data_IF_153285636318
#
_entry.id   IF_153285636318
#
_cell.length_a   1.000
_cell.length_b   1.000
_cell.length_c   1.000
_cell.angle_alpha   90.00
_cell.angle_beta   90.00
_cell.angle_gamma   90.00
#
_symmetry.space_group_name_H-M   'P 1'
#
loop_
_entity.id
_entity.type
_entity.pdbx_description
1 polymer ?
#
# COMPACT_ATOMS: atom_id res chain seq x y z
N UNK A 1 -16.18 28.95 -1.38
CA UNK A 1 -16.65 27.10 -1.04
C UNK A 1 -15.45 26.43 -0.48
N UNK A 2 -15.03 26.38 0.50
CA UNK A 2 -14.14 25.13 0.59
C UNK A 2 -14.39 23.64 0.10
N UNK A 3 -13.80 23.04 -0.33
CA UNK A 3 -14.20 21.86 -0.51
C UNK A 3 -13.21 21.18 0.87
N UNK A 4 -14.36 20.50 1.03
CA UNK A 4 -14.12 19.62 2.59
C UNK A 4 -13.54 18.13 1.53
N UNK A 5 -12.08 18.42 1.83
CA UNK A 5 -10.98 17.45 1.05
C UNK A 5 -11.38 15.75 1.99
N UNK A 6 -12.27 15.31 1.14
CA UNK A 6 -12.13 13.97 1.82
C UNK A 6 -11.38 13.01 1.45
N UNK A 7 -10.63 12.82 2.75
CA UNK A 7 -9.58 11.61 3.04
C UNK A 7 -9.86 9.95 2.62
N UNK A 8 -9.82 9.26 1.41
CA UNK A 8 -9.74 7.66 1.42
C UNK A 8 -8.91 7.07 1.31
N UNK A 9 -9.09 5.33 1.62
CA UNK A 9 -7.92 4.37 1.75
C UNK A 9 -8.25 3.50 0.27
N UNK A 10 -7.14 3.43 -0.38
CA UNK A 10 -7.30 2.24 -1.18
C UNK A 10 -6.50 1.56 -1.08
N UNK A 11 -7.34 0.12 -0.45
CA UNK A 11 -6.41 -1.53 -0.12
C UNK A 11 -6.88 -2.23 -0.93
N UNK A 12 -6.53 -3.24 -0.87
CA UNK A 12 -6.26 -4.69 -1.10
C UNK A 12 -6.75 -4.90 -0.07
N UNK A 13 -7.85 -5.50 0.23
CA UNK A 13 -8.52 -6.20 1.72
C UNK A 13 -9.66 -7.12 0.92
N UNK A 14 -9.80 -7.93 2.05
CA UNK A 14 -11.47 -8.84 2.02
C UNK A 14 -12.97 -8.02 1.77
N UNK A 15 -13.81 -8.23 0.58
CA UNK A 15 -13.36 -9.67 -0.48
C UNK A 15 -12.80 -9.14 -1.74
N UNK A 16 -12.18 -7.52 -1.70
CA UNK A 16 -12.15 -6.86 -3.01
C UNK A 16 -11.27 -5.82 -2.73
N UNK A 17 -10.31 -5.42 -4.25
CA UNK A 17 -10.01 -3.67 -3.91
C UNK A 17 -10.69 -2.90 -3.78
N UNK A 18 -10.67 -1.51 -3.07
CA UNK A 18 -11.54 -0.93 -2.79
C UNK A 18 -11.26 0.54 -2.35
N UNK A 19 -11.94 1.35 -2.92
CA UNK A 19 -11.68 2.90 -2.33
C UNK A 19 -12.70 2.93 -0.78
N UNK A 20 -12.33 3.20 0.71
CA UNK A 20 -12.76 3.29 1.38
C UNK A 20 -12.46 5.14 1.79
N UNK A 21 -14.10 5.69 1.90
CA UNK A 21 -13.66 6.71 3.28
C UNK A 21 -12.60 6.49 4.63
N UNK A 22 -11.67 7.64 4.80
CA UNK A 22 -10.88 6.86 5.77
C UNK A 22 -11.59 6.98 6.93
N UNK A 23 -12.26 7.16 7.47
CA UNK A 23 -12.99 7.58 8.68
C UNK A 23 -13.87 6.23 8.75
N UNK A 24 -14.79 5.81 7.79
CA UNK A 24 -15.32 4.29 7.70
C UNK A 24 -14.06 3.52 7.70
N UNK A 25 -12.50 3.50 7.25
CA UNK A 25 -12.23 2.83 7.07
C UNK A 25 -11.27 2.55 8.76
N UNK A 26 -11.12 3.67 9.36
CA UNK A 26 -10.67 3.45 10.92
C UNK A 26 -11.49 3.03 11.66
N UNK A 27 -13.08 3.49 11.99
CA UNK A 27 -13.99 2.44 12.66
C UNK A 27 -14.25 1.43 12.27
N UNK A 28 -14.26 0.63 10.93
CA UNK A 28 -14.08 -0.52 10.79
C UNK A 28 -13.18 -1.31 11.14
N UNK A 29 -11.65 -0.84 10.95
CA UNK A 29 -10.81 -1.80 11.45
C UNK A 29 -10.64 -1.80 12.96
N UNK A 30 -11.16 -0.76 13.54
CA UNK A 30 -11.68 -0.73 15.44
C UNK A 30 -12.56 -1.61 15.58
N UNK A 31 -13.52 -2.07 14.65
CA UNK A 31 -14.63 -2.78 15.09
C UNK A 31 -14.63 -4.35 15.22
N UNK A 32 -13.61 -4.75 13.79
CA UNK A 32 -13.30 -5.75 13.23
C UNK A 32 -12.41 -6.19 13.45
N UNK A 33 -11.03 -5.58 13.42
CA UNK A 33 -9.67 -6.68 13.76
C UNK A 33 -8.82 -5.60 15.55
N UNK A 34 -8.59 -6.17 16.08
CA UNK A 34 -7.38 -5.14 17.19
C UNK A 34 -6.07 -5.29 16.45
N UNK A 35 -6.00 -4.69 15.44
CA UNK A 35 -5.13 -4.02 14.77
C UNK A 35 -4.19 -3.39 16.66
N UNK A 36 -2.89 -3.31 16.77
CA UNK A 36 -2.10 -3.11 18.08
C UNK A 36 -1.70 -1.84 17.50
N UNK A 37 -1.45 -1.63 16.29
CA UNK A 37 -0.89 -0.06 15.60
C UNK A 37 -1.85 0.09 14.57
N UNK A 38 -1.66 1.35 14.07
CA UNK A 38 -2.41 2.11 12.65
C UNK A 38 -1.15 2.83 12.71
N UNK A 39 -0.08 3.13 11.61
CA UNK A 39 0.76 4.02 11.04
C UNK A 39 0.80 4.25 9.86
N UNK A 40 0.94 5.52 9.74
CA UNK A 40 1.21 5.90 8.16
C UNK A 40 2.51 6.94 7.63
N UNK A 41 3.14 6.15 6.64
CA UNK A 41 4.31 6.68 6.14
C UNK A 41 4.26 7.70 5.10
N UNK A 42 4.66 8.80 4.94
CA UNK A 42 4.65 9.81 3.58
C UNK A 42 5.52 9.63 2.99
N UNK A 43 5.44 10.12 1.51
CA UNK A 43 6.31 9.75 0.24
C UNK A 43 7.34 11.49 0.73
N UNK A 44 8.16 11.39 0.54
CA UNK A 44 9.51 12.38 0.51
C UNK A 44 10.23 12.40 -0.82
N UNK A 45 9.71 13.47 -1.68
CA UNK A 45 10.54 13.90 -2.88
C UNK A 45 11.66 15.00 -2.87
N UNK A 46 12.96 15.53 -3.13
CA UNK A 46 13.41 16.38 -3.02
C UNK A 46 12.94 17.03 -4.13
N UNK A 47 12.79 18.54 -3.57
CA UNK A 47 12.41 19.48 -4.58
C UNK A 47 14.13 20.19 -5.32
N UNK A 48 14.53 20.11 -6.06
CA UNK A 48 15.64 20.64 -6.57
C UNK A 48 16.97 19.80 -7.33
N UNK A 49 16.21 18.37 -7.71
CA UNK A 49 16.99 17.67 -8.96
C UNK A 49 15.95 17.31 -9.89
N UNK A 50 16.92 17.37 -11.42
CA UNK A 50 15.53 16.97 -12.27
C UNK A 50 14.06 16.81 -11.82
N UNK A 51 12.86 17.58 -12.74
CA UNK A 51 11.90 17.78 -11.99
C UNK A 51 10.79 16.34 -12.88
N UNK A 52 10.97 15.67 -12.06
CA UNK A 52 10.53 14.26 -12.07
C UNK A 52 8.81 14.23 -11.98
N UNK A 53 8.29 14.45 -13.07
CA UNK A 53 6.92 14.48 -12.85
C UNK A 53 6.05 13.20 -12.86
N UNK A 54 5.70 13.01 -11.89
CA UNK A 54 4.83 11.52 -11.63
C UNK A 54 3.66 11.32 -12.05
N UNK A 55 3.87 9.96 -12.61
CA UNK A 55 2.25 9.68 -13.28
C UNK A 55 1.62 9.75 -12.62
N UNK A 56 0.71 10.40 -12.45
CA UNK A 56 -0.70 10.57 -11.03
C UNK A 56 -2.04 10.40 -12.04
N UNK A 57 -1.96 10.57 -13.67
CA UNK A 57 -2.85 9.74 -14.39
C UNK A 57 -3.00 8.55 -14.56
N UNK A 58 -1.20 7.86 -14.56
CA UNK A 58 -1.55 6.75 -14.37
C UNK A 58 -1.48 5.92 -12.86
N UNK A 59 -1.91 6.62 -11.79
CA UNK A 59 -2.42 6.06 -10.84
C UNK A 59 -3.81 6.07 -10.71
N UNK A 60 -4.88 7.25 -11.53
CA UNK A 60 -6.06 7.25 -11.22
C UNK A 60 -6.54 6.14 -12.43
N UNK A 61 -5.89 5.67 -13.67
CA UNK A 61 -5.91 4.62 -14.47
C UNK A 61 -5.56 3.12 -13.78
N UNK A 62 -4.94 3.26 -12.91
CA UNK A 62 -4.51 1.54 -11.87
C UNK A 62 -5.33 1.45 -10.71
N UNK A 63 -6.13 3.02 -10.19
CA UNK A 63 -7.25 2.80 -9.12
C UNK A 63 -8.59 2.51 -10.06
N UNK A 64 -8.81 2.65 -11.41
CA UNK A 64 -10.07 2.14 -11.92
C UNK A 64 -9.88 1.14 -12.32
N UNK A 65 -8.45 0.31 -12.91
CA UNK A 65 -8.44 -1.04 -13.28
C UNK A 65 -8.62 -2.07 -12.37
N UNK A 66 -8.00 -1.62 -10.88
CA UNK A 66 -7.69 -2.65 -9.95
C UNK A 66 -9.24 -2.63 -9.00
N UNK A 67 -10.24 -1.47 -9.34
CA UNK A 67 -11.04 -1.40 -8.67
C UNK A 67 -12.11 -2.89 -8.45
N UNK A 68 -12.59 -3.25 -7.34
CA UNK A 68 -13.34 -4.85 -7.30
C UNK A 68 -12.41 -5.63 -7.76
N UNK A 69 -11.16 -5.67 -7.55
CA UNK A 69 -9.94 -7.00 -7.79
C UNK A 69 -10.72 -7.80 -6.92
N UNK A 70 -10.39 -9.30 -6.74
CA UNK A 70 -10.55 -9.96 -5.80
C UNK A 70 -9.13 -10.20 -4.84
N UNK A 71 -9.54 -9.50 -3.62
CA UNK A 71 -8.61 -9.81 -2.48
C UNK A 71 -7.98 -11.40 -2.62
N UNK A 72 -6.23 -11.66 -2.65
CA UNK A 72 -5.79 -12.93 -3.03
C UNK A 72 -5.79 -13.34 -1.49
N UNK A 73 -6.33 -14.68 -1.20
CA UNK A 73 -6.44 -15.22 -0.30
C UNK A 73 -5.74 -16.61 -0.20
N UNK A 74 -4.99 -16.86 -1.29
CA UNK A 74 -3.63 -17.76 -1.16
C UNK A 74 -2.40 -17.12 -0.70
N UNK A 75 -2.05 -17.65 0.38
CA UNK A 75 -1.04 -18.12 1.26
C UNK A 75 0.45 -18.19 0.37
N UNK A 76 0.15 -18.80 -0.53
CA UNK A 76 1.64 -19.24 -1.81
C UNK A 76 1.65 -17.72 -2.64
N UNK A 77 1.19 -17.18 -2.66
CA UNK A 77 1.76 -16.00 -3.44
C UNK A 77 2.26 -15.05 -2.37
N UNK A 78 1.74 -14.64 -1.56
CA UNK A 78 2.40 -14.09 -0.29
C UNK A 78 3.76 -14.79 0.05
N UNK A 79 3.83 -16.22 0.28
CA UNK A 79 5.26 -16.60 0.66
C UNK A 79 6.10 -16.45 -0.61
N UNK A 80 5.72 -16.99 -1.98
CA UNK A 80 6.67 -16.93 -3.45
C UNK A 80 7.05 -15.45 -3.10
N UNK A 81 6.05 -14.49 -3.05
CA UNK A 81 6.88 -12.91 -2.34
C UNK A 81 8.06 -12.75 -1.61
N UNK A 82 7.89 -13.55 -0.78
CA UNK A 82 9.16 -13.13 0.06
C UNK A 82 10.73 -14.03 -0.28
N UNK A 83 10.20 -15.03 -1.14
CA UNK A 83 10.95 -15.51 -1.96
C UNK A 83 11.83 -14.66 -3.53
N UNK A 84 10.73 -13.93 -3.70
CA UNK A 84 10.95 -13.49 -5.13
C UNK A 84 10.52 -14.33 -6.24
N UNK A 85 9.83 -15.47 -5.89
CA UNK A 85 9.32 -16.51 -7.17
C UNK A 85 8.02 -16.29 -7.74
N UNK A 86 7.39 -15.42 -7.47
CA UNK A 86 6.19 -15.22 -8.41
C UNK A 86 6.77 -14.71 -9.92
N UNK A 87 5.85 -14.88 -10.56
CA UNK A 87 6.39 -14.80 -12.09
C UNK A 87 5.56 -13.95 -12.97
N UNK A 88 4.76 -13.50 -12.65
CA UNK A 88 2.96 -13.40 -13.17
C UNK A 88 2.98 -11.64 -12.14
N UNK A 89 1.94 -10.78 -12.78
CA UNK A 89 1.28 -9.64 -11.69
C UNK A 89 0.13 -10.32 -11.81
N UNK A 90 -1.02 -10.04 -10.54
CA UNK A 90 -2.37 -9.96 -10.56
C UNK A 90 -2.84 -11.73 -10.86
N UNK A 91 -2.15 -12.71 -10.21
CA UNK A 91 -2.99 -14.49 -11.11
C UNK A 91 -4.61 -13.89 -10.39
N UNK A 92 -5.23 -13.37 -11.08
CA UNK A 92 -6.76 -13.19 -10.88
C UNK A 92 -6.83 -12.53 -9.63
N UNK A 93 -5.94 -12.57 -8.79
CA UNK A 93 -6.58 -11.54 -7.59
C UNK A 93 -4.73 -10.52 -7.22
N UNK A 94 -5.26 -10.06 -5.86
CA UNK A 94 -4.09 -9.10 -5.75
C UNK A 94 -4.19 -8.99 -3.82
N UNK A 95 -3.14 -8.61 -3.15
CA UNK A 95 -2.39 -8.50 -1.80
C UNK A 95 -2.16 -7.39 -1.57
N UNK A 96 -2.23 -6.92 -0.40
CA UNK A 96 -2.04 -5.54 -0.23
C UNK A 96 -0.59 -4.78 -0.49
N UNK A 97 0.55 -5.49 -0.12
CA UNK A 97 1.95 -5.43 -0.20
C UNK A 97 1.92 -4.83 -2.17
N UNK A 98 1.40 -6.13 -2.84
CA UNK A 98 1.64 -6.08 -4.49
C UNK A 98 0.81 -4.78 -5.01
N UNK A 99 -0.46 -4.28 -4.26
CA UNK A 99 -1.01 -3.19 -4.79
C UNK A 99 -0.28 -2.16 -4.47
N UNK A 100 0.22 -1.90 -3.15
CA UNK A 100 0.94 -0.65 -3.04
C UNK A 100 2.61 -0.71 -4.29
N UNK A 101 3.36 -1.63 -4.04
CA UNK A 101 4.12 -1.87 -5.32
C UNK A 101 4.01 -1.42 -6.26
N UNK A 102 2.81 -2.07 -6.99
CA UNK A 102 2.00 -1.87 -8.55
C UNK A 102 2.13 0.03 -8.41
N UNK A 103 0.94 0.71 -7.68
CA UNK A 103 1.12 2.26 -7.75
C UNK A 103 2.35 2.74 -7.45
N UNK A 104 3.49 2.23 -6.65
CA UNK A 104 4.59 3.36 -6.75
C UNK A 104 5.32 3.01 -8.09
N UNK A 105 5.07 1.46 -8.89
CA UNK A 105 5.67 1.51 -10.16
C UNK A 105 5.03 2.27 -11.04
N UNK A 106 3.61 2.29 -11.02
CA UNK A 106 3.02 3.32 -12.55
C UNK A 106 3.06 4.06 -11.94
N UNK A 107 3.21 4.81 -11.00
CA UNK A 107 3.92 6.40 -10.99
C UNK A 107 5.75 6.75 -11.15
N UNK A 108 5.94 5.71 -11.85
CA UNK A 108 7.51 6.16 -11.90
C UNK A 108 8.66 5.81 -10.64
N UNK A 109 7.64 5.62 -9.65
CA UNK A 109 8.54 5.70 -7.99
C UNK A 109 9.14 4.46 -7.84
N UNK A 110 9.02 3.37 -8.30
CA UNK A 110 9.85 1.72 -8.32
C UNK A 110 10.25 1.54 -9.44
N UNK A 111 11.06 0.33 -9.35
CA UNK A 111 11.39 -0.25 -10.76
C UNK A 111 10.42 -1.27 -11.00
N UNK A 112 10.47 -1.41 -12.16
CA UNK A 112 9.69 -2.54 -13.13
C UNK A 112 10.65 -4.10 -13.02
N UNK A 113 11.65 -3.89 -12.60
CA UNK A 113 12.59 -5.20 -12.81
C UNK A 113 12.31 -6.40 -11.85
N UNK A 114 11.76 -5.73 -10.78
CA UNK A 114 11.06 -6.75 -9.76
C UNK A 114 9.49 -6.76 -10.03
N UNK A 115 9.03 -8.03 -10.21
CA UNK A 115 7.59 -7.28 -10.39
C UNK A 115 6.65 -7.23 -8.95
N UNK A 116 5.53 -6.37 -9.11
CA UNK A 116 4.72 -5.69 -8.02
C UNK A 116 4.18 -6.91 -6.97
N UNK A 117 3.78 -8.16 -7.79
CA UNK A 117 4.13 -9.41 -7.06
C UNK A 117 5.14 -9.85 -6.27
N UNK A 118 6.43 -9.30 -6.11
CA UNK A 118 7.11 -10.36 -5.15
C UNK A 118 7.20 -8.89 -4.57
N UNK A 119 6.84 -8.29 -4.14
CA UNK A 119 6.62 -6.97 -2.81
C UNK A 119 6.13 -7.42 -1.89
N UNK A 120 6.72 -7.14 -0.50
CA UNK A 120 6.16 -7.41 1.08
C UNK A 120 5.83 -6.41 1.69
N UNK A 121 4.83 -6.64 2.60
CA UNK A 121 4.76 -5.78 3.47
C UNK A 121 6.33 -5.05 4.41
N UNK A 122 6.64 -5.92 4.68
CA UNK A 122 8.54 -5.57 5.19
C UNK A 122 9.34 -4.72 4.11
N UNK A 123 8.70 -4.27 2.80
CA UNK A 123 9.87 -3.52 1.91
C UNK A 123 9.11 -2.37 1.88
N UNK A 124 8.11 -1.85 2.66
CA UNK A 124 7.30 -0.68 2.59
C UNK A 124 6.86 -0.14 4.55
N UNK A 125 8.15 -1.33 5.48
CA UNK A 125 7.94 -0.98 6.55
C UNK A 125 9.20 0.24 7.11
N UNK A 126 9.36 0.65 8.58
CA UNK A 126 10.37 1.53 8.29
C UNK A 126 11.45 0.57 8.64
N UNK A 127 11.58 -0.67 8.89
CA UNK A 127 12.63 -2.00 8.66
C UNK A 127 13.67 -2.17 7.61
N UNK A 128 13.41 -1.81 6.67
CA UNK A 128 13.77 -1.95 5.41
C UNK A 128 13.46 -0.52 4.90
N UNK A 129 14.71 -0.16 4.16
CA UNK A 129 15.30 0.71 3.08
C UNK A 129 14.41 0.35 1.45
N UNK A 130 13.57 0.25 1.25
CA UNK A 130 13.07 -0.06 -0.32
C UNK A 130 13.61 1.14 -0.74
N UNK A 131 14.95 0.79 -2.03
CA UNK A 131 15.04 1.92 -2.84
C UNK A 131 13.75 2.63 -3.73
N UNK A 132 13.50 3.71 -3.48
CA UNK A 132 12.44 4.37 -4.59
C UNK A 132 13.70 4.99 -5.34
N UNK A 133 13.11 5.34 -6.98
CA UNK A 133 13.91 6.02 -7.39
C UNK A 133 13.70 7.63 -7.82
N UNK A 134 14.30 8.14 -8.49
CA UNK A 134 13.96 9.85 -8.60
C UNK A 134 14.59 10.59 -6.96
N UNK A 135 15.49 9.85 -6.50
CA UNK A 135 15.56 10.56 -4.54
C UNK A 135 14.90 11.06 -3.92
N UNK A 136 13.57 9.84 -4.19
CA UNK A 136 12.23 9.42 -3.40
C UNK A 136 12.43 8.70 -2.52
N UNK A 137 12.06 8.94 -1.14
CA UNK A 137 11.96 8.39 0.21
C UNK A 137 10.98 8.07 1.02
N UNK A 138 10.74 7.19 1.81
CA UNK A 138 9.33 7.27 2.83
C UNK A 138 10.23 8.18 4.02
N UNK A 139 9.29 9.44 4.27
CA UNK A 139 9.22 9.80 5.85
C UNK A 139 9.28 8.68 7.18
N UNK A 140 9.55 8.71 8.14
CA UNK A 140 9.53 7.96 9.25
C UNK A 140 8.31 7.31 9.41
N UNK A 141 8.15 6.37 9.91
CA UNK A 141 6.49 5.62 10.21
C UNK A 141 6.10 7.14 11.52
N UNK A 142 4.84 7.37 10.71
CA UNK A 142 4.05 8.35 12.39
C UNK A 142 2.84 7.21 12.20
N UNK A 143 3.04 7.07 14.04
CA UNK A 143 1.70 5.78 14.30
C UNK A 143 0.65 6.96 14.45
N UNK A 144 -0.33 6.57 14.32
CA UNK A 144 -1.88 7.56 14.58
C UNK A 144 -2.65 7.06 15.38
N UNK A 145 -2.67 5.61 15.23
CA UNK A 145 -3.28 5.04 16.80
C UNK A 145 -2.84 3.79 17.30
N UNK A 146 -2.87 3.67 18.48
CA UNK A 146 -2.59 2.65 19.02
C UNK A 146 -3.83 2.24 20.16
N UNK A 147 -3.50 0.31 19.86
CA UNK A 147 -4.94 -0.11 20.70
C UNK A 147 -4.41 0.13 22.03
N UNK A 148 -5.40 0.10 22.71
CA UNK A 148 -5.75 -0.26 24.06
C UNK A 148 -4.95 -0.50 24.96
N UNK A 149 -4.25 -0.37 26.26
CA UNK A 149 -3.63 -1.15 27.09
C UNK A 149 -4.73 -2.25 27.16
N UNK A 150 -3.78 -3.58 27.38
CA UNK A 150 -4.92 -4.83 27.68
C UNK A 150 -5.69 -5.82 26.54
N UNK A 151 -5.44 -5.26 25.23
CA UNK A 151 -6.06 -5.54 24.15
C UNK A 151 -5.19 -6.91 24.00
N UNK A 152 -5.65 -8.29 23.83
CA UNK A 152 -4.82 -9.55 23.52
C UNK A 152 -4.48 -9.22 22.14
N UNK A 153 -3.42 -10.24 22.71
CA UNK A 153 -2.26 -10.43 21.65
C UNK A 153 -2.92 -11.84 20.57
N UNK A 154 -3.51 -10.88 19.15
CA UNK A 154 -4.05 -11.58 18.22
C UNK A 154 -3.23 -12.50 17.65
N UNK A 155 -2.76 -13.81 17.21
CA UNK A 155 -1.67 -14.56 16.66
C UNK A 155 -1.61 -14.48 15.13
#
# INVERSE_FOLDING_TARGET
RELNEELYVFEAVRPVVALTPLCTWMSAKEETMAYKVIAVRRLKMYEGRAKVTLDMGGLEELMLELHGTPFALQAKSMVKANYQFNTERFEGSIFCSELVAEAYQRVGLLTEKRLSSNFTPKDFSSNEDTKLLVDARFYDEVRIRDAPPGTPEGG
#
